data_IF_730188558825
#
_entry.id   IF_730188558825
#
_cell.length_a   1.000
_cell.length_b   1.000
_cell.length_c   1.000
_cell.angle_alpha   90.00
_cell.angle_beta   90.00
_cell.angle_gamma   90.00
#
_symmetry.space_group_name_H-M   'P 1'
#
loop_
_entity.id
_entity.type
_entity.pdbx_description
1 polymer ?
#
# COMPACT_ATOMS: atom_id res chain seq x y z
N UNK A 1 -9.82 -28.00 -0.78
CA UNK A 1 -9.89 -28.94 -1.94
C UNK A 1 -9.66 -27.62 -3.31
N UNK A 2 -8.47 -27.53 -3.93
CA UNK A 2 -9.16 -26.43 -5.33
C UNK A 2 -9.92 -26.19 -6.09
N UNK A 3 -10.19 -24.93 -6.05
CA UNK A 3 -11.33 -24.33 -6.68
C UNK A 3 -10.73 -24.13 -7.74
N UNK A 4 -10.90 -24.20 -8.87
CA UNK A 4 -10.71 -23.28 -10.28
C UNK A 4 -11.71 -22.22 -10.45
N UNK A 5 -11.75 -21.32 -10.76
CA UNK A 5 -12.38 -20.05 -10.60
C UNK A 5 -11.99 -19.21 -12.26
N UNK A 6 -13.30 -18.97 -13.07
CA UNK A 6 -12.81 -18.31 -13.99
C UNK A 6 -13.68 -17.10 -14.60
N UNK A 7 -13.26 -15.90 -14.66
CA UNK A 7 -13.83 -14.62 -14.69
C UNK A 7 -14.50 -14.67 -16.32
N UNK A 8 -15.44 -14.46 -16.89
CA UNK A 8 -15.57 -13.92 -17.99
C UNK A 8 -16.18 -12.74 -18.20
N UNK A 9 -15.49 -11.74 -19.11
CA UNK A 9 -15.44 -10.32 -19.33
C UNK A 9 -15.96 -9.94 -20.35
N UNK A 10 -17.49 -10.15 -21.27
CA UNK A 10 -17.83 -10.07 -22.55
C UNK A 10 -19.42 -8.71 -21.69
N UNK A 11 -19.59 -7.95 -22.55
CA UNK A 11 -20.82 -7.16 -23.01
C UNK A 11 -22.04 -7.71 -23.88
N UNK A 12 -21.61 -9.08 -24.41
CA UNK A 12 -22.37 -10.19 -25.29
C UNK A 12 -22.73 -10.98 -24.68
N UNK A 13 -23.99 -11.07 -24.43
CA UNK A 13 -24.94 -11.90 -23.26
C UNK A 13 -24.76 -13.74 -24.02
N UNK A 14 -25.09 -13.42 -25.15
CA UNK A 14 -25.15 -14.86 -26.19
C UNK A 14 -23.77 -15.53 -25.76
N UNK A 15 -22.51 -14.64 -26.35
CA UNK A 15 -21.24 -15.40 -26.14
C UNK A 15 -20.73 -15.92 -24.50
N UNK A 16 -21.37 -14.78 -23.83
CA UNK A 16 -20.97 -15.59 -22.36
C UNK A 16 -21.72 -16.78 -21.91
N UNK A 17 -22.83 -16.86 -22.73
CA UNK A 17 -23.58 -18.21 -22.09
C UNK A 17 -22.90 -19.03 -22.59
N UNK A 18 -22.79 -19.09 -23.91
CA UNK A 18 -22.26 -20.06 -24.92
C UNK A 18 -20.55 -20.56 -24.10
N UNK A 19 -19.96 -19.59 -23.80
CA UNK A 19 -18.70 -19.93 -22.45
C UNK A 19 -18.98 -20.68 -21.37
N UNK A 20 -19.90 -20.03 -20.89
CA UNK A 20 -20.12 -20.70 -19.94
C UNK A 20 -20.85 -21.85 -19.65
N UNK A 21 -21.97 -22.46 -20.77
CA UNK A 21 -22.15 -23.60 -21.42
C UNK A 21 -20.79 -24.74 -21.59
N UNK A 22 -19.44 -24.51 -22.41
CA UNK A 22 -17.86 -24.98 -22.74
C UNK A 22 -17.34 -25.38 -21.61
N UNK A 23 -17.76 -24.24 -20.27
CA UNK A 23 -17.05 -24.18 -18.96
C UNK A 23 -17.76 -25.38 -17.81
N UNK A 24 -18.82 -25.78 -18.22
CA UNK A 24 -20.09 -26.31 -17.17
C UNK A 24 -19.32 -28.26 -16.77
N UNK A 25 -18.77 -28.65 -17.93
CA UNK A 25 -18.04 -29.77 -17.63
C UNK A 25 -17.02 -30.24 -16.36
N UNK A 26 -16.19 -29.03 -16.58
CA UNK A 26 -15.03 -29.27 -15.87
C UNK A 26 -15.41 -28.31 -14.27
N UNK A 27 -16.33 -28.28 -13.93
CA UNK A 27 -16.30 -28.43 -12.42
C UNK A 27 -16.03 -27.22 -11.74
N UNK A 28 -16.21 -25.87 -13.10
CA UNK A 28 -15.34 -24.57 -12.40
C UNK A 28 -16.57 -23.43 -12.03
N UNK A 29 -16.18 -22.41 -11.29
CA UNK A 29 -16.97 -21.71 -10.99
C UNK A 29 -17.33 -20.56 -12.13
N UNK A 30 -17.99 -20.35 -12.82
CA UNK A 30 -17.61 -19.40 -13.57
C UNK A 30 -18.55 -18.25 -13.18
N UNK A 31 -17.68 -17.03 -13.26
CA UNK A 31 -18.49 -15.64 -12.82
C UNK A 31 -18.50 -15.01 -14.24
N UNK A 32 -19.40 -14.06 -14.41
CA UNK A 32 -19.54 -13.46 -15.77
C UNK A 32 -19.42 -11.87 -15.32
N UNK A 33 -18.92 -10.91 -16.29
CA UNK A 33 -18.79 -9.57 -16.07
C UNK A 33 -18.95 -8.33 -17.19
N UNK A 34 -20.06 -7.55 -17.11
CA UNK A 34 -19.96 -6.39 -18.43
C UNK A 34 -18.42 -5.59 -18.20
N UNK A 35 -18.29 -5.70 -19.19
CA UNK A 35 -16.78 -4.52 -19.60
C UNK A 35 -16.82 -3.48 -18.77
N UNK A 36 -18.06 -2.54 -19.05
CA UNK A 36 -18.32 -1.31 -17.90
C UNK A 36 -18.00 -1.61 -16.22
N UNK A 37 -19.07 -2.90 -15.56
CA UNK A 37 -18.64 -3.37 -14.38
C UNK A 37 -17.32 -3.76 -13.96
N UNK A 38 -16.75 -3.86 -14.75
CA UNK A 38 -15.21 -4.93 -14.84
C UNK A 38 -14.44 -3.75 -14.40
N UNK A 39 -14.47 -2.62 -15.06
CA UNK A 39 -13.68 -1.68 -15.44
C UNK A 39 -13.71 -0.41 -14.38
N UNK A 40 -15.02 -0.42 -13.62
CA UNK A 40 -15.25 0.33 -12.77
C UNK A 40 -14.95 -0.48 -11.46
N UNK A 41 -15.19 -1.61 -11.40
CA UNK A 41 -15.06 -2.38 -10.73
C UNK A 41 -13.67 -2.26 -9.97
N UNK A 42 -13.00 -2.65 -10.99
CA UNK A 42 -11.44 -2.62 -10.80
C UNK A 42 -10.63 -1.12 -10.10
N UNK A 43 -11.68 -0.09 -9.99
CA UNK A 43 -11.17 1.27 -9.36
C UNK A 43 -11.69 1.05 -7.75
N UNK A 44 -12.81 -0.22 -7.26
CA UNK A 44 -13.37 -0.30 -6.45
C UNK A 44 -12.85 -1.04 -5.27
N UNK A 45 -12.07 -1.33 -4.09
CA UNK A 45 -11.01 -1.55 -3.24
C UNK A 45 -11.94 -2.98 -2.76
N UNK A 46 -13.56 -2.98 -2.90
CA UNK A 46 -14.37 -3.85 -2.26
C UNK A 46 -14.72 -4.91 -3.00
N UNK A 47 -14.87 -4.59 -4.82
CA UNK A 47 -14.96 -5.60 -6.06
C UNK A 47 -13.31 -6.39 -5.63
N UNK A 48 -12.54 -5.37 -5.81
CA UNK A 48 -11.00 -6.42 -5.85
C UNK A 48 -10.86 -7.36 -4.93
N UNK A 49 -11.10 -6.46 -3.58
CA UNK A 49 -11.22 -7.59 -2.39
C UNK A 49 -11.71 -8.95 -2.56
N UNK A 50 -13.12 -9.12 -3.35
CA UNK A 50 -13.91 -9.87 -3.84
C UNK A 50 -13.43 -10.65 -4.33
N UNK A 51 -12.70 -10.23 -5.58
CA UNK A 51 -12.07 -11.33 -6.62
C UNK A 51 -11.32 -11.74 -6.07
N UNK A 52 -10.67 -11.15 -5.26
CA UNK A 52 -9.04 -11.64 -4.40
C UNK A 52 -9.47 -12.98 -3.22
N UNK A 53 -10.66 -12.92 -2.27
CA UNK A 53 -11.45 -13.39 -1.22
C UNK A 53 -11.66 -14.99 -1.62
N UNK A 54 -11.82 -15.36 -3.12
CA UNK A 54 -12.12 -16.75 -3.85
C UNK A 54 -11.14 -17.34 -4.01
N UNK A 55 -9.81 -16.35 -4.42
CA UNK A 55 -8.24 -17.11 -4.44
C UNK A 55 -7.83 -16.97 -3.17
N UNK A 56 -7.61 -18.62 -3.10
CA UNK A 56 -6.14 -18.97 -2.05
C UNK A 56 -4.66 -17.99 -2.67
N UNK A 57 -4.85 -17.12 -2.08
CA UNK A 57 -3.08 -16.61 -2.53
C UNK A 57 -1.96 -18.17 -2.53
N UNK A 58 -1.68 -18.13 -3.73
CA UNK A 58 -0.74 -19.05 -4.10
C UNK A 58 0.27 -19.11 -2.84
N UNK A 59 0.22 -20.23 -1.83
CA UNK A 59 0.98 -20.58 -0.60
C UNK A 59 2.23 -19.27 -0.73
N UNK A 60 2.75 -18.06 -0.70
CA UNK A 60 4.16 -17.62 -0.27
C UNK A 60 4.75 -18.38 0.56
N UNK A 61 5.94 -19.05 0.09
CA UNK A 61 6.69 -20.23 1.25
C UNK A 61 6.92 -19.50 2.30
N UNK A 62 6.68 -20.18 3.28
CA UNK A 62 6.43 -19.59 4.55
C UNK A 62 7.94 -19.64 4.96
N UNK A 63 8.46 -20.01 4.39
CA UNK A 63 10.36 -19.59 4.74
C UNK A 63 10.60 -18.06 5.01
N UNK A 64 11.06 -17.47 6.12
CA UNK A 64 10.96 -15.94 6.74
C UNK A 64 12.80 -15.81 5.74
N UNK A 65 11.72 -15.01 4.73
CA UNK A 65 12.57 -14.33 3.86
C UNK A 65 13.66 -13.51 4.96
N UNK A 66 15.20 -13.98 5.01
CA UNK A 66 15.83 -13.27 5.74
C UNK A 66 16.48 -11.81 5.29
N UNK A 67 16.09 -11.16 5.35
CA UNK A 67 15.90 -9.51 4.70
C UNK A 67 17.32 -9.26 4.62
N UNK A 68 18.36 -9.88 4.78
CA UNK A 68 20.03 -9.62 5.06
C UNK A 68 20.56 -9.74 3.66
N UNK A 69 19.97 -10.83 2.97
CA UNK A 69 20.56 -11.97 1.97
C UNK A 69 20.18 -11.75 0.49
N UNK A 70 19.42 -11.40 0.11
CA UNK A 70 18.32 -11.32 -1.14
C UNK A 70 17.89 -10.29 -1.53
N UNK A 71 18.62 -9.94 -3.08
CA UNK A 71 18.11 -8.15 -3.09
C UNK A 71 16.60 -8.46 -3.84
N UNK A 72 15.49 -9.05 -3.27
CA UNK A 72 14.27 -9.36 -3.46
C UNK A 72 13.80 -8.20 -3.39
N UNK A 73 13.44 -7.04 -4.33
CA UNK A 73 12.19 -6.55 -4.49
C UNK A 73 10.98 -6.93 -3.94
N UNK A 74 10.30 -6.20 -3.03
CA UNK A 74 9.14 -7.14 -2.75
C UNK A 74 8.46 -6.28 -4.22
N UNK A 75 7.40 -7.15 -4.06
CA UNK A 75 6.53 -7.02 -5.14
C UNK A 75 5.84 -5.62 -4.94
N UNK A 76 5.46 -4.69 -5.90
CA UNK A 76 4.19 -3.66 -5.50
C UNK A 76 3.30 -3.51 -5.32
N UNK A 77 2.83 -4.91 -4.92
CA UNK A 77 0.77 -5.31 -5.29
C UNK A 77 0.44 -5.62 -3.78
N UNK A 78 1.39 -6.09 -2.66
CA UNK A 78 0.96 -6.57 -1.32
C UNK A 78 2.11 -5.44 -0.14
N UNK A 79 1.71 -4.81 -0.29
CA UNK A 79 2.23 -3.94 1.29
C UNK A 79 0.24 -3.48 2.02
N UNK A 80 0.23 -4.60 2.85
CA UNK A 80 -0.99 -4.44 3.63
C UNK A 80 0.06 -3.65 5.02
N UNK A 81 -0.54 -2.44 4.61
CA UNK A 81 -0.21 -0.97 4.91
C UNK A 81 -1.52 -0.87 5.40
N UNK A 82 -2.39 -1.18 5.88
CA UNK A 82 -3.72 -0.82 6.18
C UNK A 82 -4.13 0.36 7.52
N UNK A 83 -3.35 1.52 6.62
CA UNK A 83 -3.24 3.30 7.39
C UNK A 83 -3.76 3.52 6.37
N UNK A 84 -4.88 3.26 5.85
CA UNK A 84 -6.23 4.01 5.21
C UNK A 84 -6.60 5.09 5.96
N UNK A 85 -5.64 6.13 6.10
CA UNK A 85 -5.62 7.61 6.40
C UNK A 85 -5.70 8.29 5.02
N UNK A 86 -7.24 7.95 4.76
CA UNK A 86 -7.51 9.37 3.64
C UNK A 86 -6.67 10.35 2.92
N UNK A 87 -6.41 9.56 1.69
CA UNK A 87 -5.20 10.02 0.91
C UNK A 87 -5.93 11.56 -0.01
N UNK A 88 -6.01 11.94 0.74
CA UNK A 88 -6.03 13.86 0.51
C UNK A 88 -4.45 14.02 0.13
N UNK A 89 -4.44 14.34 -1.20
CA UNK A 89 -2.92 15.05 -1.87
C UNK A 89 -2.41 15.91 -0.88
N UNK A 90 -1.10 15.33 0.25
CA UNK A 90 -0.27 16.04 1.08
C UNK A 90 0.45 17.65 0.10
N UNK A 91 0.53 18.53 0.47
CA UNK A 91 0.95 19.40 -0.31
C UNK A 91 2.53 19.40 0.59
N UNK A 92 3.45 19.75 0.30
CA UNK A 92 4.77 19.38 -0.88
C UNK A 92 5.22 19.62 1.30
N UNK A 93 4.81 21.12 1.35
CA UNK A 93 4.82 21.50 3.06
C UNK A 93 4.86 20.81 4.15
N UNK A 94 3.41 20.48 3.66
CA UNK A 94 2.89 19.20 4.90
C UNK A 94 3.78 17.92 4.76
N UNK A 95 4.36 17.53 3.91
CA UNK A 95 5.58 16.25 3.71
C UNK A 95 6.49 16.45 4.06
N UNK A 96 7.13 18.29 3.84
CA UNK A 96 8.36 18.27 4.67
C UNK A 96 8.30 18.34 5.92
N UNK A 97 7.00 19.16 6.26
CA UNK A 97 7.10 19.42 8.29
C UNK A 97 6.71 17.87 9.13
N UNK A 98 6.04 17.12 8.47
CA UNK A 98 6.09 15.85 9.25
C UNK A 98 7.53 14.73 8.97
N UNK A 99 8.46 14.64 7.69
CA UNK A 99 9.57 14.78 7.59
C UNK A 99 10.87 14.87 8.88
N UNK A 100 10.51 16.72 8.96
CA UNK A 100 11.16 17.09 10.01
C UNK A 100 10.86 16.65 11.67
N UNK A 101 9.49 16.73 11.57
CA UNK A 101 8.82 16.08 12.76
C UNK A 101 9.78 14.32 13.62
N UNK A 102 9.32 13.55 12.57
CA UNK A 102 9.67 12.24 12.10
C UNK A 102 11.66 12.40 12.46
N UNK A 103 12.25 13.28 11.66
CA UNK A 103 13.56 12.58 11.93
C UNK A 103 13.77 13.50 13.20
N UNK A 104 13.66 14.45 14.02
CA UNK A 104 13.60 15.24 15.18
C UNK A 104 13.53 14.01 16.48
N UNK A 105 12.40 13.22 16.34
CA UNK A 105 11.68 12.32 17.01
C UNK A 105 12.69 11.01 16.84
N UNK A 106 13.03 10.94 15.95
CA UNK A 106 13.93 9.42 15.51
C UNK A 106 15.60 9.60 16.43
N UNK A 107 16.20 11.15 16.18
CA UNK A 107 17.04 11.57 16.45
C UNK A 107 17.06 12.10 17.94
N UNK A 108 15.91 12.07 18.88
CA UNK A 108 15.87 12.70 20.32
C UNK A 108 15.77 13.79 20.50
N UNK A 109 15.92 14.94 19.42
CA UNK A 109 16.08 16.02 19.45
C UNK A 109 17.49 16.68 19.33
N UNK A 110 18.35 15.83 18.76
CA UNK A 110 19.92 15.98 18.10
C UNK A 110 19.38 16.70 16.55
N UNK A 111 19.53 18.08 16.50
CA UNK A 111 18.98 18.38 15.47
C UNK A 111 20.65 18.45 14.24
N UNK A 112 21.77 17.98 14.87
CA UNK A 112 23.00 17.79 13.87
C UNK A 112 22.67 16.71 13.07
N UNK A 113 22.09 15.48 14.10
CA UNK A 113 21.89 14.03 13.09
C UNK A 113 21.02 13.91 12.34
N UNK A 114 19.40 14.82 12.83
CA UNK A 114 18.15 14.32 12.11
C UNK A 114 18.76 15.45 10.63
N UNK A 115 19.36 16.58 10.88
CA UNK A 115 19.73 17.34 9.47
C UNK A 115 20.73 16.26 8.69
N UNK A 116 21.77 15.53 9.12
CA UNK A 116 22.52 14.61 8.10
C UNK A 116 21.66 13.98 7.70
N UNK A 117 20.36 12.94 8.38
CA UNK A 117 19.51 11.78 8.23
C UNK A 117 18.99 12.43 6.94
N UNK A 118 18.19 13.86 7.37
CA UNK A 118 17.40 14.10 6.04
C UNK A 118 18.10 14.65 4.65
N UNK A 119 19.79 14.58 4.67
CA UNK A 119 20.29 14.65 3.82
C UNK A 119 20.21 16.29 3.51
N UNK A 120 20.09 17.40 5.02
CA UNK A 120 20.40 18.60 4.36
C UNK A 120 21.21 19.51 5.23
N UNK A 121 21.76 20.70 5.02
CA UNK A 121 22.34 21.65 5.83
C UNK A 121 21.96 21.65 7.06
N UNK A 122 22.48 21.94 8.35
CA UNK A 122 21.90 22.58 9.66
C UNK A 122 21.12 23.65 10.12
N UNK A 123 21.74 24.35 8.73
CA UNK A 123 21.37 26.20 8.63
C UNK A 123 19.69 25.92 8.29
N UNK A 124 19.55 25.08 7.22
CA UNK A 124 18.45 25.06 6.32
C UNK A 124 17.00 24.03 7.66
N UNK A 125 17.52 23.26 8.46
CA UNK A 125 16.58 22.40 8.95
C UNK A 125 16.28 23.90 10.33
N UNK A 126 17.05 24.64 10.59
CA UNK A 126 16.84 25.39 11.73
C UNK A 126 15.87 26.35 11.08
N UNK A 127 15.82 27.01 10.02
CA UNK A 127 14.88 27.44 9.17
C UNK A 127 13.91 27.17 9.00
N UNK A 128 13.74 25.66 8.42
CA UNK A 128 12.22 25.12 8.17
C UNK A 128 11.70 24.58 9.60
N UNK A 129 13.00 24.32 10.78
CA UNK A 129 11.80 23.81 12.03
C UNK A 129 11.27 25.30 13.15
N UNK A 130 11.93 26.88 12.65
CA UNK A 130 11.55 27.67 12.93
C UNK A 130 10.04 28.18 12.16
N UNK A 131 9.94 27.96 10.65
CA UNK A 131 9.10 28.11 9.73
C UNK A 131 7.95 27.27 10.02
N UNK A 132 8.30 26.05 10.08
CA UNK A 132 7.12 25.40 11.01
C UNK A 132 6.66 24.68 12.32
N UNK A 133 7.02 25.68 13.23
CA UNK A 133 7.30 25.62 14.26
C UNK A 133 7.39 24.46 15.29
N UNK A 134 8.17 24.05 14.81
CA UNK A 134 8.37 22.61 15.27
C UNK A 134 9.39 22.69 16.47
N UNK A 135 8.62 22.29 18.14
CA UNK A 135 9.10 22.23 19.07
C UNK A 135 10.33 21.40 19.70
N UNK A 136 11.80 21.38 19.25
CA UNK A 136 12.38 19.92 19.28
C UNK A 136 12.31 19.48 20.84
N UNK A 137 12.57 20.42 22.04
CA UNK A 137 12.35 19.81 23.17
C UNK A 137 11.12 18.68 23.63
N UNK A 138 9.97 18.80 22.50
CA UNK A 138 9.08 17.92 22.86
C UNK A 138 9.72 15.95 22.60
N UNK A 139 10.72 16.40 21.54
CA UNK A 139 11.07 14.99 21.51
C UNK A 139 12.08 14.70 22.77
N UNK A 140 12.81 15.57 23.26
CA UNK A 140 13.48 15.50 24.07
C UNK A 140 12.67 14.94 25.75
N UNK A 141 11.40 15.58 25.70
CA UNK A 141 10.65 15.26 27.25
C UNK A 141 10.03 13.66 26.99
N UNK A 142 9.76 13.28 26.15
CA UNK A 142 9.35 11.27 25.81
C UNK A 142 10.47 10.26 26.47
N UNK A 143 11.75 10.79 26.92
CA UNK A 143 12.02 10.14 27.60
C UNK A 143 12.24 9.87 29.27
N UNK A 144 11.03 10.61 29.85
CA UNK A 144 10.99 10.88 31.22
C UNK A 144 9.52 9.95 31.61
N UNK A 145 9.05 9.42 30.87
CA UNK A 145 7.71 8.63 31.11
C UNK A 145 7.83 7.72 30.46
#
# INVERSE_FOLDING_TARGET
MPRTMVFIISDDVETTEKAKAALAPYGVSVTTYGAGQWRDGLENSFFRSQLSSGLMPLASGTSPVDQHRGNVLPFPGVSTNTNQDNSKVATMDELESKAIENAILQFRGNLTEAAKALGIGRATLYRKVKQYQIDPTIARKKRAA
#
